data_IF_979800059680
#
_entry.id   IF_979800059680
#
_cell.length_a   1.000
_cell.length_b   1.000
_cell.length_c   1.000
_cell.angle_alpha   90.00
_cell.angle_beta   90.00
_cell.angle_gamma   90.00
#
_symmetry.space_group_name_H-M   'P 1'
#
loop_
_entity.id
_entity.type
_entity.pdbx_description
1 polymer ?
#
# COMPACT_ATOMS: atom_id res chain seq x y z
N UNK A 1 15.12 23.74 -17.43
CA UNK A 1 15.62 22.39 -17.50
C UNK A 1 14.82 21.63 -16.29
N UNK A 2 13.36 21.27 -16.52
CA UNK A 2 12.76 20.88 -15.21
C UNK A 2 12.90 19.33 -15.32
N UNK A 3 14.36 19.04 -14.67
CA UNK A 3 14.65 17.54 -14.66
C UNK A 3 13.29 17.01 -13.79
N UNK A 4 12.94 16.22 -14.44
CA UNK A 4 11.68 15.12 -14.54
C UNK A 4 11.70 14.24 -13.09
N UNK A 5 11.25 15.14 -12.03
CA UNK A 5 10.91 14.68 -10.66
C UNK A 5 9.35 14.09 -10.57
N UNK A 6 8.99 12.76 -11.37
CA UNK A 6 7.44 12.35 -11.25
C UNK A 6 7.90 11.89 -9.80
N UNK A 7 7.50 12.96 -8.75
CA UNK A 7 7.23 12.17 -7.40
C UNK A 7 5.73 12.12 -7.23
N UNK A 8 5.61 11.09 -8.29
CA UNK A 8 3.80 10.81 -7.48
C UNK A 8 3.89 9.67 -6.43
N UNK A 9 4.77 9.60 -5.88
CA UNK A 9 4.95 8.62 -4.34
C UNK A 9 4.18 9.26 -3.44
N UNK A 10 3.43 9.36 -2.74
CA UNK A 10 3.05 10.00 -2.17
C UNK A 10 3.79 10.10 -0.60
N UNK A 11 3.83 11.17 0.67
CA UNK A 11 4.97 11.08 1.38
C UNK A 11 5.18 9.74 2.66
N UNK A 12 3.76 9.22 3.05
CA UNK A 12 3.67 7.65 3.40
C UNK A 12 3.75 6.91 2.89
N UNK A 13 4.30 7.07 1.96
CA UNK A 13 4.51 5.71 0.85
C UNK A 13 5.68 4.97 1.51
N UNK A 14 5.18 3.64 2.25
CA UNK A 14 6.15 2.72 2.13
C UNK A 14 7.27 1.98 1.05
N UNK A 15 8.02 1.83 1.30
CA UNK A 15 9.53 0.84 0.46
C UNK A 15 9.14 -0.24 0.80
N UNK A 16 8.59 -1.07 -0.49
CA UNK A 16 8.60 -2.70 -0.19
C UNK A 16 9.38 -3.32 -0.86
N UNK A 17 10.71 -3.72 -0.01
CA UNK A 17 12.06 -4.24 -0.72
C UNK A 17 11.38 -6.02 -1.10
N UNK A 18 11.32 -6.37 -1.93
CA UNK A 18 11.25 -7.64 -2.47
C UNK A 18 12.47 -8.24 -2.56
N UNK A 19 11.93 -9.96 -2.01
CA UNK A 19 13.73 -10.38 -1.89
C UNK A 19 14.85 -10.38 -2.88
N UNK A 20 14.74 -9.38 -4.13
CA UNK A 20 15.55 -9.45 -5.45
C UNK A 20 15.42 -8.73 -5.67
N UNK A 21 15.98 -7.03 -5.83
CA UNK A 21 16.07 -6.01 -6.46
C UNK A 21 14.86 -5.87 -6.87
N UNK A 22 13.43 -6.07 -6.73
CA UNK A 22 12.37 -5.43 -7.31
C UNK A 22 11.32 -4.67 -5.87
N UNK A 23 12.17 -3.86 -5.74
CA UNK A 23 11.37 -3.49 -4.59
C UNK A 23 10.25 -1.80 -4.99
N UNK A 24 8.82 -2.13 -4.58
CA UNK A 24 7.87 -1.32 -4.79
C UNK A 24 7.66 0.03 -3.80
N UNK A 25 7.26 1.26 -3.92
CA UNK A 25 6.24 2.22 -3.22
C UNK A 25 5.42 1.50 -3.07
N UNK A 26 4.45 1.45 -1.98
CA UNK A 26 3.22 0.73 -0.76
C UNK A 26 2.81 2.28 -0.49
N UNK A 27 1.67 2.64 -1.32
CA UNK A 27 0.54 3.63 -0.29
C UNK A 27 -0.59 3.13 0.43
N UNK A 28 -0.84 3.66 1.54
CA UNK A 28 -2.17 3.38 1.98
C UNK A 28 -3.28 4.78 2.46
N UNK A 29 -4.17 4.91 1.87
CA UNK A 29 -4.74 6.17 2.34
C UNK A 29 -6.28 5.54 2.88
N UNK A 30 -7.09 6.10 3.60
CA UNK A 30 -8.41 5.64 3.85
C UNK A 30 -8.87 6.92 2.98
N UNK A 31 -10.64 6.23 2.88
CA UNK A 31 -11.07 6.55 1.85
C UNK A 31 -12.33 6.04 2.01
N UNK A 32 -13.30 7.02 2.83
CA UNK A 32 -14.78 7.21 2.85
C UNK A 32 -15.02 5.80 3.76
N UNK A 33 -14.17 5.28 4.94
CA UNK A 33 -14.61 3.93 5.51
C UNK A 33 -14.03 2.64 4.94
N UNK A 34 -13.19 2.91 3.62
CA UNK A 34 -12.64 2.09 3.18
C UNK A 34 -11.18 2.29 3.25
N UNK A 35 -9.58 1.26 2.73
CA UNK A 35 -8.22 1.87 2.17
C UNK A 35 -8.27 1.52 1.29
N UNK A 36 -7.34 2.54 0.67
CA UNK A 36 -7.46 2.93 -0.99
C UNK A 36 -5.44 2.26 -0.68
N UNK A 37 -5.16 1.16 -1.64
CA UNK A 37 -3.63 0.57 -1.75
C UNK A 37 -3.56 1.20 -3.14
N UNK A 38 -2.53 1.47 -3.09
CA UNK A 38 -1.72 2.21 -4.41
C UNK A 38 -0.03 1.98 -4.42
N UNK A 39 0.01 1.02 -4.87
CA UNK A 39 1.80 0.72 -5.55
C UNK A 39 2.18 1.24 -6.78
N UNK A 40 3.12 1.83 -6.41
CA UNK A 40 4.25 2.35 -7.06
C UNK A 40 5.51 1.87 -7.25
N UNK A 41 5.81 1.91 -8.77
CA UNK A 41 7.91 1.49 -9.56
C UNK A 41 8.67 2.12 -8.78
N UNK A 42 9.49 1.88 -8.86
CA UNK A 42 10.86 2.42 -8.04
C UNK A 42 11.12 3.32 -8.90
N UNK A 43 10.20 3.98 -9.99
CA UNK A 43 10.17 5.08 -10.68
C UNK A 43 9.31 6.12 -10.77
N UNK A 44 8.34 5.88 -10.00
CA UNK A 44 7.12 6.68 -9.32
C UNK A 44 6.23 6.34 -10.12
N UNK A 45 6.17 5.20 -11.00
CA UNK A 45 4.75 4.99 -11.62
C UNK A 45 3.68 4.28 -11.03
N UNK A 46 2.55 5.31 -11.15
CA UNK A 46 1.53 3.91 -10.49
C UNK A 46 1.48 2.94 -11.58
N UNK A 47 1.26 1.79 -10.43
CA UNK A 47 1.05 0.68 -11.54
C UNK A 47 -0.15 -0.38 -10.92
N UNK A 48 -0.42 -0.45 -9.36
CA UNK A 48 -1.55 -0.90 -9.02
C UNK A 48 -2.43 0.39 -8.22
N UNK A 49 -3.61 0.41 -8.50
CA UNK A 49 -4.54 0.74 -7.53
C UNK A 49 -6.12 0.48 -7.45
N UNK A 50 -6.14 0.20 -6.02
CA UNK A 50 -7.56 -0.65 -5.53
C UNK A 50 -7.99 -0.15 -4.09
N UNK A 51 -9.01 0.00 -4.05
CA UNK A 51 -9.72 -0.10 -2.83
C UNK A 51 -9.87 -1.39 -2.32
N UNK A 52 -9.46 -1.86 -0.81
CA UNK A 52 -9.91 -2.91 -0.16
C UNK A 52 -10.76 -2.25 1.33
N UNK A 53 -10.94 -3.53 1.62
CA UNK A 53 -11.73 -3.36 3.60
C UNK A 53 -10.92 -4.12 4.18
N UNK A 54 -10.44 -3.72 5.37
CA UNK A 54 -9.63 -4.36 6.13
C UNK A 54 -11.42 -4.81 7.46
N UNK A 55 -10.66 -6.39 7.70
CA UNK A 55 -11.59 -6.76 8.70
C UNK A 55 -12.05 -6.33 10.01
N UNK A 56 -10.34 -5.60 10.29
CA UNK A 56 -10.74 -4.59 12.06
C UNK A 56 -10.42 -3.35 11.95
N UNK A 57 -11.32 -2.60 12.08
CA UNK A 57 -11.24 -1.42 12.04
C UNK A 57 -10.18 -0.49 12.82
N UNK A 58 -9.82 -1.23 13.81
CA UNK A 58 -8.74 -1.11 14.72
C UNK A 58 -7.22 -0.14 14.20
N UNK A 59 -7.10 -0.78 12.92
CA UNK A 59 -6.26 -0.56 11.70
C UNK A 59 -5.79 1.57 11.77
N UNK A 60 -5.15 1.82 12.28
CA UNK A 60 -5.09 3.84 12.01
C UNK A 60 -3.59 3.63 11.11
N UNK A 61 -3.61 4.76 10.01
CA UNK A 61 -2.80 5.02 9.19
C UNK A 61 -1.11 6.04 10.23
N UNK A 62 -1.86 6.33 11.37
CA UNK A 62 -0.77 7.34 12.12
C UNK A 62 0.19 6.32 12.33
N UNK A 63 0.31 5.06 13.05
CA UNK A 63 0.57 4.08 13.62
C UNK A 63 1.72 3.34 13.11
N UNK A 64 2.70 2.92 13.51
CA UNK A 64 3.88 2.07 12.76
C UNK A 64 3.11 0.89 12.14
N UNK A 65 2.74 1.01 10.74
CA UNK A 65 2.89 -0.56 10.36
C UNK A 65 3.21 -0.66 9.46
N UNK A 66 3.53 -2.30 8.51
CA UNK A 66 4.30 -2.82 7.74
C UNK A 66 3.55 -4.13 6.62
N UNK A 67 3.83 -3.49 5.54
CA UNK A 67 3.35 -4.34 4.48
C UNK A 67 4.20 -5.57 4.15
N UNK A 68 3.50 -6.53 4.12
CA UNK A 68 3.92 -8.17 4.20
C UNK A 68 3.68 -8.94 2.91
N UNK A 69 2.64 -8.90 2.45
CA UNK A 69 2.28 -9.82 1.13
C UNK A 69 1.04 -8.76 0.61
N UNK A 70 1.30 -9.65 -0.73
CA UNK A 70 0.12 -8.70 -1.38
C UNK A 70 0.13 -9.88 -2.48
N UNK A 71 -1.29 -10.78 -2.67
CA UNK A 71 -1.09 -11.71 -3.74
C UNK A 71 -2.06 -10.94 -4.59
N UNK A 72 -1.46 -10.83 -5.97
CA UNK A 72 -2.26 -10.75 -7.07
C UNK A 72 -3.03 -9.66 -7.21
N UNK A 73 -2.55 -8.32 -6.16
CA UNK A 73 -3.41 -7.13 -6.07
C UNK A 73 -4.81 -7.38 -6.14
N UNK A 74 -5.20 -8.89 -5.42
CA UNK A 74 -6.58 -8.97 -4.53
C UNK A 74 -6.45 -9.05 -3.13
N UNK A 75 -5.49 -9.19 -2.51
CA UNK A 75 -5.80 -9.38 -1.12
C UNK A 75 -4.35 -8.85 -0.91
N UNK A 76 -4.14 -7.54 0.36
CA UNK A 76 -3.10 -7.27 1.06
C UNK A 76 -2.79 -7.57 2.57
N UNK A 77 -1.36 -7.80 3.12
CA UNK A 77 -1.80 -7.99 4.60
C UNK A 77 -0.44 -7.10 5.08
N UNK A 78 -1.19 -6.61 6.09
CA UNK A 78 -0.60 -5.38 6.82
C UNK A 78 -0.05 -5.78 8.26
N UNK A 79 0.46 -5.36 8.94
CA UNK A 79 1.42 -6.03 9.98
C UNK A 79 1.16 -4.77 11.18
N UNK A 80 1.07 -4.49 11.97
CA UNK A 80 1.24 -3.24 12.68
C UNK A 80 0.61 -4.02 14.32
N UNK A 81 1.43 -3.05 15.20
CA UNK A 81 1.78 -3.57 16.65
C UNK A 81 1.66 -5.49 16.15
N UNK A 82 2.47 -5.58 16.05
CA UNK A 82 2.54 -7.23 15.83
C UNK A 82 1.31 -8.14 15.63
N UNK A 83 -0.34 -7.40 15.03
CA UNK A 83 -1.65 -7.64 14.88
C UNK A 83 -1.53 -7.50 12.83
N UNK A 84 -1.68 -8.77 12.20
CA UNK A 84 -2.08 -9.11 11.50
C UNK A 84 -3.61 -8.38 10.72
N UNK A 85 -3.41 -7.37 9.93
CA UNK A 85 -4.59 -6.57 9.45
C UNK A 85 -4.95 -6.79 8.09
N UNK A 86 -5.54 -8.03 7.41
CA UNK A 86 -6.31 -8.30 6.07
C UNK A 86 -6.22 -7.28 5.56
N UNK A 87 -6.60 -6.96 4.31
CA UNK A 87 -7.33 -6.05 3.32
C UNK A 87 -7.47 -6.97 1.71
N UNK A 88 -9.04 -7.04 1.87
CA UNK A 88 -9.83 -7.75 0.99
C UNK A 88 -9.94 -6.69 0.20
N UNK A 89 -10.03 -7.05 -1.51
CA UNK A 89 -10.81 -6.22 -2.59
C UNK A 89 -12.00 -7.13 -2.46
N UNK A 90 -13.24 -6.16 -2.67
CA UNK A 90 -14.81 -6.71 -2.68
C UNK A 90 -14.78 -6.68 -3.87
N UNK A 91 -14.68 -7.67 -4.87
CA UNK A 91 -14.81 -7.94 -6.16
C UNK A 91 -16.95 -7.90 -6.24
N UNK A 92 -17.69 -7.54 -6.87
CA UNK A 92 -19.20 -8.01 -6.69
C UNK A 92 -19.30 -8.19 -8.17
#
# INVERSE_FOLDING_TARGET
>A
MKSKRDINIPDNAQWLSGTVGSGSWFFISDEKGKYRIQRFSPEGKLECDRIFTVDNIAFDLDIDYKFTFLSHCKECTIIQNEITFKFYHYEH
#
